data_IF_679842578666
#
_entry.id   IF_679842578666
#
_cell.length_a   1.000
_cell.length_b   1.000
_cell.length_c   1.000
_cell.angle_alpha   90.00
_cell.angle_beta   90.00
_cell.angle_gamma   90.00
#
_symmetry.space_group_name_H-M   'P 1'
#
loop_
_entity.id
_entity.type
_entity.pdbx_description
1 polymer ?
#
# COMPACT_ATOMS: atom_id res chain seq x y z
N UNK A 1 5.17 -4.56 -7.90
CA UNK A 1 4.68 -4.42 -6.33
C UNK A 1 4.11 -4.44 -5.72
N UNK A 2 2.35 -4.57 -5.72
CA UNK A 2 1.62 -3.85 -4.31
C UNK A 2 1.38 -4.22 -3.47
N UNK A 3 2.11 -3.38 -1.84
CA UNK A 3 1.84 -4.13 -0.71
C UNK A 3 0.14 -3.84 -0.62
N UNK A 4 -0.13 -5.30 0.04
CA UNK A 4 -1.64 -5.36 0.30
C UNK A 4 -1.69 -5.76 1.87
N UNK A 5 -3.01 -4.97 2.51
CA UNK A 5 -3.36 -5.45 3.83
C UNK A 5 -5.08 -5.13 3.55
N UNK A 6 -5.82 -5.63 4.31
CA UNK A 6 -7.74 -5.56 4.44
C UNK A 6 -8.02 -4.39 4.95
N UNK A 7 -7.03 -3.25 3.88
CA UNK A 7 -7.59 -1.78 4.28
C UNK A 7 -7.74 -1.06 3.09
N UNK A 8 -8.61 -0.32 2.54
CA UNK A 8 -9.35 0.63 1.74
C UNK A 8 -8.27 1.28 1.32
N UNK A 9 -6.96 1.55 1.65
CA UNK A 9 -5.75 2.31 0.83
C UNK A 9 -5.27 1.37 0.36
N UNK A 10 -5.21 0.03 0.36
CA UNK A 10 -4.57 -0.93 -0.64
C UNK A 10 -5.76 -1.29 -1.53
N UNK A 11 -6.82 -1.27 -1.24
CA UNK A 11 -7.46 -1.25 -2.40
C UNK A 11 -7.66 -0.54 -3.20
N UNK A 12 -7.10 0.68 -3.02
CA UNK A 12 -7.27 2.06 -3.66
C UNK A 12 -5.64 1.98 -4.52
N UNK A 13 -4.91 1.56 -3.92
CA UNK A 13 -3.38 1.43 -4.65
C UNK A 13 -3.69 0.01 -5.60
N UNK A 14 -4.05 -0.82 -5.43
CA UNK A 14 -4.16 -1.84 -6.57
C UNK A 14 -5.24 -1.42 -7.79
N UNK A 15 -5.94 -0.59 -7.85
CA UNK A 15 -6.43 0.15 -8.19
C UNK A 15 -6.03 0.81 -9.08
N UNK A 16 -5.18 1.72 -8.78
CA UNK A 16 -4.61 2.69 -9.29
C UNK A 16 -3.67 1.70 -10.12
N UNK A 17 -2.80 0.78 -9.93
CA UNK A 17 -1.76 0.09 -10.21
C UNK A 17 -2.39 -0.54 -11.78
N UNK A 18 -3.69 -1.22 -11.50
CA UNK A 18 -4.10 -1.77 -12.67
C UNK A 18 -4.83 -0.66 -13.98
N UNK A 19 -4.86 0.19 -13.17
CA UNK A 19 -5.51 1.44 -14.23
C UNK A 19 -4.30 2.52 -15.34
N UNK A 20 -3.32 2.18 -14.36
CA UNK A 20 -2.57 3.51 -14.44
C UNK A 20 -0.69 3.25 -14.56
N UNK A 21 -0.55 2.20 -13.92
CA UNK A 21 0.53 1.66 -13.63
C UNK A 21 1.31 0.57 -14.41
N UNK A 22 0.16 -0.30 -14.83
CA UNK A 22 0.76 -1.95 -15.31
C UNK A 22 0.37 -1.92 -17.11
N UNK A 23 1.47 -2.34 -17.48
CA UNK A 23 1.00 -2.74 -18.92
C UNK A 23 1.19 -4.28 -19.33
N UNK A 24 0.59 -4.89 -20.45
CA UNK A 24 0.97 -6.33 -20.44
C UNK A 24 1.87 -6.78 -20.69
N UNK A 25 2.89 -6.74 -20.51
CA UNK A 25 4.13 -7.58 -20.18
C UNK A 25 4.48 -7.64 -19.11
N UNK A 26 4.08 -6.79 -17.89
CA UNK A 26 4.12 -6.64 -16.43
C UNK A 26 3.85 -8.09 -15.64
N UNK A 27 4.63 -7.79 -15.17
CA UNK A 27 4.66 -9.22 -13.72
C UNK A 27 3.97 -8.48 -12.35
N UNK A 28 2.86 -8.87 -12.09
CA UNK A 28 2.58 -8.00 -10.64
C UNK A 28 2.16 -9.03 -9.05
N UNK A 29 3.16 -8.68 -8.54
CA UNK A 29 2.90 -8.94 -7.08
C UNK A 29 2.17 -8.69 -6.37
N UNK A 30 1.28 -9.33 -5.61
CA UNK A 30 0.44 -8.71 -4.14
C UNK A 30 1.22 -9.23 -3.37
N UNK A 31 1.63 -8.51 -2.57
CA UNK A 31 3.03 -8.40 -1.68
C UNK A 31 1.93 -8.56 -0.16
N UNK A 32 1.84 -9.35 0.63
CA UNK A 32 1.12 -9.33 1.96
C UNK A 32 2.17 -9.08 3.31
N UNK A 33 2.22 -9.16 4.09
CA UNK A 33 2.88 -9.47 5.12
C UNK A 33 1.73 -9.68 6.78
N UNK A 34 2.16 -11.21 6.89
CA UNK A 34 1.60 -11.40 7.81
C UNK A 34 1.82 -10.91 9.21
N UNK A 35 0.07 -10.83 9.76
CA UNK A 35 0.48 -10.15 11.43
C UNK A 35 1.30 -11.59 12.38
N UNK A 36 2.67 -11.41 12.66
CA UNK A 36 2.85 -12.36 13.73
C UNK A 36 1.89 -12.56 15.05
N UNK A 37 0.84 -13.40 15.08
CA UNK A 37 0.18 -13.76 16.05
C UNK A 37 0.86 -14.29 17.20
N UNK A 38 1.25 -13.70 17.86
CA UNK A 38 1.97 -14.79 19.14
C UNK A 38 1.06 -15.25 19.61
N UNK A 39 1.13 -16.55 19.66
CA UNK A 39 0.39 -17.88 20.20
C UNK A 39 0.69 -17.36 21.69
N UNK A 40 -0.37 -16.59 22.35
CA UNK A 40 -0.33 -16.64 23.76
C UNK A 40 -1.69 -15.34 24.28
N UNK A 41 -2.57 -16.09 23.78
CA UNK A 41 -3.91 -16.36 24.14
C UNK A 41 -5.03 -16.50 24.02
N UNK A 42 -5.68 -17.27 23.83
CA UNK A 42 -6.93 -17.59 23.61
C UNK A 42 -8.25 -16.35 24.16
N UNK A 43 -8.70 -15.70 23.10
CA UNK A 43 -9.37 -14.23 23.20
C UNK A 43 -10.37 -13.93 22.04
N UNK A 44 -11.39 -14.56 21.18
CA UNK A 44 -11.83 -14.10 20.28
C UNK A 44 -12.69 -12.95 20.96
N UNK A 45 -12.01 -11.56 20.44
CA UNK A 45 -12.68 -10.33 20.30
C UNK A 45 -11.76 -9.49 19.93
N UNK A 46 -11.99 -8.78 18.61
CA UNK A 46 -12.03 -7.54 18.02
C UNK A 46 -13.00 -7.75 16.44
N UNK A 47 -14.44 -7.83 16.98
CA UNK A 47 -15.65 -7.35 16.12
C UNK A 47 -15.29 -6.07 16.00
N UNK A 48 -15.37 -5.22 14.78
CA UNK A 48 -15.32 -4.31 13.86
C UNK A 48 -14.80 -4.37 12.16
N UNK A 49 -15.44 -4.68 11.94
CA UNK A 49 -16.17 -3.71 10.74
C UNK A 49 -15.82 -3.54 9.45
N UNK A 50 -15.99 -4.80 8.20
CA UNK A 50 -16.12 -4.54 7.23
C UNK A 50 -15.37 -5.50 6.40
N UNK A 51 -16.74 -6.11 6.06
CA UNK A 51 -16.91 -7.78 4.79
C UNK A 51 -15.89 -8.56 4.51
N UNK A 52 -14.53 -8.54 5.37
CA UNK A 52 -13.49 -9.26 4.43
C UNK A 52 -13.45 -10.56 5.63
N UNK A 53 -13.38 -12.13 5.03
CA UNK A 53 -13.62 -12.68 5.93
C UNK A 53 -12.14 -13.14 6.27
N UNK A 54 -11.62 -14.31 5.90
CA UNK A 54 -10.28 -14.36 6.31
C UNK A 54 -8.79 -13.53 5.31
N UNK A 55 -7.95 -13.74 6.33
CA UNK A 55 -6.65 -13.26 5.16
C UNK A 55 -6.83 -14.10 3.61
N UNK A 56 -7.16 -15.49 4.07
CA UNK A 56 -7.12 -15.82 2.77
C UNK A 56 -8.26 -15.29 1.83
N UNK A 57 -9.10 -14.65 2.41
CA UNK A 57 -11.00 -14.54 1.52
C UNK A 57 -10.63 -13.55 0.52
N UNK A 58 -9.94 -12.23 1.36
CA UNK A 58 -9.35 -10.84 0.93
C UNK A 58 -8.28 -10.82 -0.16
N UNK A 59 -7.38 -11.75 -0.12
CA UNK A 59 -6.36 -11.60 -1.38
C UNK A 59 -6.75 -12.41 -1.98
N UNK A 60 -7.68 -13.44 -2.14
CA UNK A 60 -8.04 -14.14 -3.39
C UNK A 60 -9.24 -12.99 -4.13
N UNK A 61 -9.86 -12.40 -3.10
CA UNK A 61 -10.78 -11.01 -3.64
C UNK A 61 -9.72 -9.95 -4.52
N UNK A 62 -8.73 -9.67 -3.79
CA UNK A 62 -7.76 -8.68 -4.60
C UNK A 62 -7.05 -9.69 -6.14
N UNK A 63 -6.94 -10.66 -5.62
CA UNK A 63 -6.44 -11.62 -6.67
C UNK A 63 -7.58 -11.47 -8.18
N UNK A 64 -8.75 -12.09 -8.06
CA UNK A 64 -9.50 -12.00 -8.80
C UNK A 64 -9.76 -10.62 -9.45
N UNK A 65 -9.81 -10.05 -8.71
CA UNK A 65 -10.09 -8.07 -9.27
C UNK A 65 -8.91 -7.86 -10.11
N UNK A 66 -7.64 -8.24 -10.01
CA UNK A 66 -6.37 -8.67 -10.97
C UNK A 66 -6.77 -9.00 -12.01
N UNK A 67 -7.56 -10.75 -11.93
CA UNK A 67 -7.84 -11.05 -13.46
C UNK A 67 -8.42 -10.86 -14.37
N UNK A 68 -9.75 -9.98 -13.30
CA UNK A 68 -11.03 -9.03 -14.43
C UNK A 68 -10.27 -8.16 -14.86
N UNK A 69 -10.00 -7.22 -14.28
CA UNK A 69 -9.13 -6.01 -14.37
C UNK A 69 -8.10 -6.27 -15.71
N UNK A 70 -7.41 -7.49 -15.69
CA UNK A 70 -5.92 -7.39 -16.63
C UNK A 70 -5.20 -8.62 -16.99
N UNK A 71 -6.43 -9.12 -17.56
CA UNK A 71 -6.43 -10.77 -17.49
C UNK A 71 -4.97 -11.18 -18.14
N UNK A 72 -4.08 -10.89 -18.73
CA UNK A 72 -2.72 -10.72 -19.24
C UNK A 72 -1.46 -10.52 -18.21
N UNK A 73 -2.12 -9.62 -17.54
CA UNK A 73 -0.69 -9.63 -16.74
C UNK A 73 -0.69 -10.88 -15.30
N UNK A 74 0.53 -11.22 -14.94
CA UNK A 74 0.94 -12.15 -14.51
C UNK A 74 0.38 -11.91 -13.15
N UNK A 75 -0.52 -12.73 -12.40
CA UNK A 75 -0.44 -12.18 -10.95
C UNK A 75 0.47 -13.25 -10.00
N UNK A 76 1.08 -12.78 -9.47
CA UNK A 76 1.26 -13.84 -8.23
C UNK A 76 1.40 -12.89 -6.65
N UNK A 77 1.09 -14.01 -5.64
CA UNK A 77 0.67 -13.65 -4.40
C UNK A 77 1.65 -14.19 -3.29
N UNK A 78 2.71 -13.39 -2.77
CA UNK A 78 3.89 -13.03 -2.11
C UNK A 78 3.41 -13.32 -0.63
N UNK A 79 3.44 -14.11 0.34
CA UNK A 79 3.17 -13.59 1.51
C UNK A 79 4.64 -13.97 2.81
N UNK A 80 4.37 -12.90 3.81
CA UNK A 80 5.89 -13.11 4.62
C UNK A 80 5.69 -12.36 5.88
N UNK A 81 6.11 -13.73 6.80
CA UNK A 81 6.09 -12.61 8.27
C UNK A 81 7.02 -11.74 8.14
N UNK A 82 6.20 -11.19 9.52
CA UNK A 82 7.53 -10.09 9.52
C UNK A 82 8.90 -10.46 10.17
N UNK A 83 9.11 -11.60 11.14
CA UNK A 83 10.51 -12.47 11.50
C UNK A 83 10.96 -11.27 12.60
N UNK A 84 10.38 -10.50 13.55
CA UNK A 84 10.95 -9.79 14.77
C UNK A 84 10.88 -8.54 13.66
N UNK A 85 10.93 -7.74 12.50
CA UNK A 85 11.44 -6.86 11.83
C UNK A 85 10.04 -6.07 11.90
N UNK A 86 10.71 -4.61 11.53
CA UNK A 86 9.29 -4.12 10.97
C UNK A 86 8.55 -3.94 9.22
N UNK A 87 7.57 -3.55 9.51
CA UNK A 87 6.67 -3.47 7.77
C UNK A 87 7.78 -3.42 6.81
N UNK A 88 8.18 -1.81 7.27
CA UNK A 88 9.00 -1.11 6.21
C UNK A 88 10.45 -1.78 5.70
N UNK A 89 11.10 -2.16 6.57
CA UNK A 89 12.34 -3.39 6.75
C UNK A 89 12.46 -4.35 5.97
N UNK A 90 11.02 -5.25 5.97
CA UNK A 90 10.64 -6.33 4.74
C UNK A 90 9.99 -6.07 3.53
N UNK A 91 9.70 -4.71 3.52
CA UNK A 91 9.50 -4.43 2.03
C UNK A 91 10.43 -4.17 1.48
N UNK A 92 11.48 -3.45 1.85
CA UNK A 92 12.83 -3.11 1.35
C UNK A 92 13.27 -4.44 0.94
N UNK A 93 13.85 -4.95 2.18
CA UNK A 93 14.57 -6.67 1.83
C UNK A 93 13.68 -7.42 0.80
N UNK A 94 12.38 -7.65 0.34
CA UNK A 94 11.97 -8.38 -0.32
C UNK A 94 11.68 -8.01 -1.17
N UNK A 95 11.60 -6.28 -1.53
CA UNK A 95 12.33 -5.26 -2.91
C UNK A 95 13.20 -5.76 -3.97
N UNK A 96 14.33 -5.88 -2.47
CA UNK A 96 15.77 -6.14 -3.26
C UNK A 96 15.88 -8.04 -4.10
N UNK A 97 15.53 -8.67 -3.11
CA UNK A 97 15.69 -9.78 -3.29
C UNK A 97 14.55 -10.84 -4.58
N UNK A 98 13.47 -9.74 -4.65
CA UNK A 98 12.47 -10.12 -5.91
C UNK A 98 12.88 -9.28 -6.86
N UNK A 99 13.90 -8.58 -7.11
CA UNK A 99 14.33 -7.34 -8.01
C UNK A 99 13.11 -6.69 -8.54
N UNK A 100 11.95 -6.18 -8.18
CA UNK A 100 11.09 -5.45 -7.92
C UNK A 100 11.45 -3.89 -8.66
N UNK A 101 10.97 -3.37 -10.16
CA UNK A 101 11.16 -2.05 -10.25
C UNK A 101 10.37 -0.55 -9.77
N UNK A 102 9.38 -1.76 -9.09
CA UNK A 102 7.97 -0.32 -8.91
C UNK A 102 7.59 -0.63 -7.43
N UNK A 103 7.33 -0.37 -6.67
CA UNK A 103 6.51 -0.83 -5.16
C UNK A 103 5.36 0.37 -4.90
N UNK A 104 4.28 0.03 -4.95
CA UNK A 104 2.89 1.12 -4.71
C UNK A 104 2.38 0.32 -3.67
N UNK A 105 2.39 1.27 -2.92
CA UNK A 105 1.59 1.35 -1.22
C UNK A 105 0.47 2.15 -1.08
N UNK A 106 -0.54 1.75 -0.64
CA UNK A 106 -1.59 2.69 -0.19
C UNK A 106 -1.37 3.46 0.51
N UNK A 107 -1.60 4.70 1.00
CA UNK A 107 -1.33 5.90 2.43
C UNK A 107 -2.69 6.74 2.35
N UNK A 108 -2.63 6.20 3.95
CA UNK A 108 -3.82 6.82 4.05
C UNK A 108 -4.09 8.50 4.31
N UNK A 109 -5.34 8.91 4.43
CA UNK A 109 -5.58 10.67 4.39
C UNK A 109 -5.88 10.96 6.02
N UNK A 110 -4.56 11.57 6.12
CA UNK A 110 -4.72 12.27 7.55
C UNK A 110 -6.20 13.05 7.57
N UNK A 111 -6.75 12.49 8.81
CA UNK A 111 -7.84 13.45 9.34
C UNK A 111 -7.77 14.89 8.95
N UNK A 112 -6.54 15.19 10.03
CA UNK A 112 -5.77 16.60 9.76
C UNK A 112 -5.98 17.41 8.95
N UNK A 113 -5.65 16.48 7.57
CA UNK A 113 -5.84 17.35 6.27
C UNK A 113 -7.01 17.08 5.82
N UNK A 114 -7.94 16.55 6.06
CA UNK A 114 -9.61 16.95 5.18
C UNK A 114 -10.61 17.88 5.97
N UNK A 115 -10.62 18.47 7.81
CA UNK A 115 -11.45 19.03 8.03
C UNK A 115 -10.77 21.03 8.15
N UNK A 116 -9.72 21.01 8.02
CA UNK A 116 -9.50 22.31 8.58
C UNK A 116 -8.59 22.98 7.21
N UNK A 117 -8.38 22.41 6.38
CA UNK A 117 -7.68 22.78 4.81
C UNK A 117 -6.55 23.49 4.72
N UNK A 118 -5.36 23.54 5.96
CA UNK A 118 -4.71 23.90 6.26
C UNK A 118 -3.38 23.24 5.79
N UNK A 119 -2.91 23.82 4.36
CA UNK A 119 -1.91 23.76 3.84
C UNK A 119 -0.61 24.16 4.42
N UNK A 120 -0.01 23.04 5.30
CA UNK A 120 1.44 23.07 5.42
C UNK A 120 1.82 22.63 4.16
N UNK A 121 1.94 23.59 3.38
CA UNK A 121 3.02 23.85 2.34
C UNK A 121 4.07 23.71 3.34
N UNK A 122 5.14 22.33 2.60
CA UNK A 122 6.77 22.46 2.98
C UNK A 122 7.67 23.45 3.88
N UNK A 123 7.38 23.32 4.91
CA UNK A 123 7.80 24.07 6.13
C UNK A 123 7.76 24.07 6.81
N UNK A 124 8.57 23.69 8.05
CA UNK A 124 8.85 23.17 9.67
C UNK A 124 7.84 23.79 10.68
N UNK A 125 7.46 22.57 11.39
CA UNK A 125 7.38 23.13 13.09
C UNK A 125 6.88 21.85 13.86
N UNK A 126 7.66 21.45 14.98
CA UNK A 126 7.09 21.02 16.23
C UNK A 126 7.00 19.45 16.21
N UNK A 127 7.69 18.86 16.80
CA UNK A 127 8.02 17.48 16.81
C UNK A 127 8.82 16.31 16.60
N UNK A 128 10.06 15.35 16.86
CA UNK A 128 10.20 14.64 16.20
C UNK A 128 9.42 13.77 15.21
N UNK A 129 9.25 14.33 14.19
CA UNK A 129 8.84 13.43 13.19
C UNK A 129 8.85 11.83 13.69
N UNK A 130 8.19 11.33 13.82
CA UNK A 130 7.83 9.69 13.70
C UNK A 130 7.76 9.97 12.40
N UNK A 131 8.80 9.38 11.71
CA UNK A 131 8.71 9.56 9.62
C UNK A 131 7.80 8.09 9.52
N UNK A 132 6.80 8.59 8.71
CA UNK A 132 5.50 8.27 8.34
C UNK A 132 6.02 6.80 7.54
N UNK A 133 6.36 5.24 8.19
CA UNK A 133 6.59 4.40 7.49
C UNK A 133 6.73 4.71 5.81
N UNK A 134 5.60 5.03 5.17
CA UNK A 134 5.38 5.38 3.77
C UNK A 134 6.50 6.15 3.69
N UNK A 135 7.02 7.48 3.90
CA UNK A 135 7.62 7.65 3.76
C UNK A 135 9.14 8.09 3.52
N UNK A 136 9.16 6.71 4.42
CA UNK A 136 10.30 5.76 4.73
C UNK A 136 10.84 5.09 3.36
N UNK A 137 9.96 4.33 3.63
CA UNK A 137 9.67 3.67 2.44
C UNK A 137 10.20 3.94 0.59
N UNK A 138 9.60 5.44 0.88
CA UNK A 138 9.57 6.05 -0.35
C UNK A 138 11.17 6.59 -0.42
N UNK A 139 12.08 7.30 0.68
CA UNK A 139 13.04 7.47 0.34
C UNK A 139 14.23 6.35 0.35
N UNK A 140 13.90 5.06 1.13
CA UNK A 140 14.51 4.46 1.18
C UNK A 140 14.86 2.87 -0.18
N UNK A 141 13.49 3.31 -0.81
CA UNK A 141 13.86 2.25 -1.73
C UNK A 141 14.43 1.71 -2.88
N UNK A 142 15.07 1.14 -3.09
CA UNK A 142 16.07 0.50 -3.87
C UNK A 142 15.73 0.84 -5.22
N UNK A 143 14.44 0.74 -5.60
CA UNK A 143 13.23 1.23 -7.10
C UNK A 143 12.71 2.34 -6.55
N UNK A 144 12.47 2.54 -7.56
CA UNK A 144 10.84 3.31 -7.62
C UNK A 144 9.68 3.32 -6.92
N UNK A 145 9.55 3.90 -6.09
CA UNK A 145 8.40 3.39 -5.34
C UNK A 145 7.12 4.93 -4.48
N UNK A 146 5.79 4.33 -4.88
CA UNK A 146 4.89 5.67 -5.11
C UNK A 146 3.52 4.76 -3.97
N UNK A 147 3.95 6.31 -3.47
CA UNK A 147 2.66 5.73 -2.35
C UNK A 147 0.83 6.40 -2.61
N UNK A 148 0.32 6.04 -2.76
CA UNK A 148 -1.07 6.22 -3.44
C UNK A 148 -2.06 6.73 -2.73
N UNK A 149 -2.92 7.85 -2.71
CA UNK A 149 -4.34 8.19 -1.80
C UNK A 149 -5.45 8.39 -2.53
N UNK A 150 -6.37 7.93 -2.53
CA UNK A 150 -7.70 8.06 -3.27
C UNK A 150 -8.28 9.12 -2.95
N UNK A 151 -8.90 10.20 -3.84
CA UNK A 151 -9.34 11.49 -3.56
C UNK A 151 -10.47 11.56 -3.82
N UNK A 152 -11.83 11.06 -2.50
CA UNK A 152 -12.94 10.72 -3.37
C UNK A 152 -13.49 9.44 -3.93
N UNK A 153 -14.67 9.48 -4.38
CA UNK A 153 -14.98 8.57 -5.55
C UNK A 153 -14.53 8.98 -6.47
N UNK A 154 -14.40 10.45 -7.47
CA UNK A 154 -13.93 10.76 -8.99
C UNK A 154 -12.82 11.83 -8.97
N UNK A 155 -12.52 12.09 -7.87
CA UNK A 155 -11.48 13.09 -7.55
C UNK A 155 -9.72 12.32 -7.74
N UNK A 156 -10.11 11.22 -8.71
CA UNK A 156 -8.51 10.48 -8.91
C UNK A 156 -7.59 10.26 -8.00
N UNK A 157 -6.48 10.55 -7.96
CA UNK A 157 -5.58 9.63 -7.20
C UNK A 157 -4.25 11.17 -6.78
N UNK A 158 -3.55 10.86 -5.05
CA UNK A 158 -2.51 11.81 -4.95
C UNK A 158 -1.55 10.51 -4.82
N UNK A 159 -0.36 11.11 -5.49
CA UNK A 159 0.92 10.34 -5.78
C UNK A 159 2.19 11.27 -5.09
N UNK A 160 3.00 9.86 -4.26
CA UNK A 160 3.89 10.69 -3.24
C UNK A 160 4.84 9.66 -3.43
N UNK A 161 6.20 10.25 -4.68
CA UNK A 161 7.04 9.44 -4.49
C UNK A 161 8.59 10.08 -3.88
N UNK A 162 9.88 10.18 -4.51
CA UNK A 162 11.14 10.44 -3.88
C UNK A 162 11.26 11.84 -4.83
N UNK A 163 10.67 11.95 -6.08
CA UNK A 163 10.77 13.22 -7.04
C UNK A 163 9.67 13.84 -7.07
N UNK A 164 8.48 13.46 -6.34
CA UNK A 164 7.38 14.51 -6.93
C UNK A 164 6.69 13.53 -5.86
N UNK A 165 6.12 14.77 -4.97
CA UNK A 165 5.29 14.74 -4.10
C UNK A 165 3.59 15.81 -4.41
N UNK A 166 2.67 15.24 -3.62
CA UNK A 166 1.35 15.42 -4.30
C UNK A 166 0.90 15.83 -5.61
N UNK A 167 1.46 15.01 -6.14
CA UNK A 167 1.41 15.15 -8.04
C UNK A 167 -0.55 14.68 -7.74
N UNK A 168 -1.39 15.32 -8.08
CA UNK A 168 -2.47 14.29 -8.41
C UNK A 168 -2.72 14.36 -9.83
N UNK A 169 -3.29 13.04 -10.01
CA UNK A 169 -3.99 12.32 -11.47
C UNK A 169 -5.15 12.12 -11.13
N UNK A 170 -5.84 13.03 -12.40
CA UNK A 170 -7.32 12.70 -12.42
C UNK A 170 -7.71 11.45 -12.40
N UNK A 171 -8.96 11.37 -12.53
CA UNK A 171 -9.41 9.98 -12.47
C UNK A 171 -10.20 10.10 -14.14
#
# INVERSE_FOLDING_TARGET
>A
MVVVDPTPQSAAALQYALSHALVEQDKLILFYIEKSYNSSSSAPNSISEGAFGTDADFLDQMRRACEVAQPKINVKIEKTDMDGKDKASVILSKSKDLRIDLIIIGQKRSLSSAILGIKRQSGSLKGPKAIDKVDYLIENSPCSCVAVQKKGQNGGYVLNSKTHKNFWLLA
#
